data_IF_634414765115
#
_entry.id   IF_634414765115
#
_cell.length_a   1.000
_cell.length_b   1.000
_cell.length_c   1.000
_cell.angle_alpha   90.00
_cell.angle_beta   90.00
_cell.angle_gamma   90.00
#
_symmetry.space_group_name_H-M   'P 1'
#
loop_
_entity.id
_entity.type
_entity.pdbx_description
1 polymer ?
#
# COMPACT_ATOMS: atom_id res chain seq x y z
N UNK A 1 -24.47 -21.37 -23.06
CA UNK A 1 -23.95 -21.49 -21.26
C UNK A 1 -22.48 -20.75 -21.48
N UNK A 2 -22.55 -19.49 -20.97
CA UNK A 2 -21.01 -18.55 -21.38
C UNK A 2 -20.27 -18.75 -20.32
N UNK A 3 -19.31 -19.49 -20.72
CA UNK A 3 -18.63 -19.79 -19.25
C UNK A 3 -17.80 -18.09 -19.35
N UNK A 4 -18.32 -17.82 -17.62
CA UNK A 4 -17.50 -16.88 -17.32
C UNK A 4 -16.04 -16.70 -17.63
N UNK A 5 -15.84 -15.64 -18.30
CA UNK A 5 -13.78 -15.17 -18.43
C UNK A 5 -13.72 -15.53 -17.05
N UNK A 6 -11.99 -15.92 -17.02
CA UNK A 6 -11.45 -16.65 -16.24
C UNK A 6 -10.86 -15.20 -15.89
N UNK A 7 -10.92 -14.38 -14.75
CA UNK A 7 -10.66 -13.17 -14.35
C UNK A 7 -9.87 -13.35 -12.85
N UNK A 8 -8.86 -12.65 -12.69
CA UNK A 8 -7.89 -12.58 -11.57
C UNK A 8 -8.48 -11.17 -10.90
N UNK A 9 -8.71 -11.28 -9.56
CA UNK A 9 -8.53 -9.52 -8.69
C UNK A 9 -7.02 -10.25 -7.71
N UNK A 10 -6.01 -8.91 -7.79
CA UNK A 10 -5.12 -9.04 -7.55
C UNK A 10 -5.04 -8.05 -6.58
N UNK A 11 -4.95 -8.11 -5.13
CA UNK A 11 -4.26 -7.24 -4.14
C UNK A 11 -2.78 -7.19 -3.68
N UNK A 12 -2.31 -6.38 -3.74
CA UNK A 12 -1.06 -6.76 -3.22
C UNK A 12 -0.56 -5.34 -2.00
N UNK A 13 -0.47 -5.03 -1.07
CA UNK A 13 0.35 -4.44 -0.19
C UNK A 13 1.49 -4.55 0.57
N UNK A 14 2.20 -3.56 0.27
CA UNK A 14 3.49 -3.52 1.10
C UNK A 14 3.96 -2.58 1.96
N UNK A 15 3.82 -2.86 3.08
CA UNK A 15 4.07 -1.40 4.28
C UNK A 15 5.56 -2.21 5.13
N UNK A 16 6.23 -0.65 5.23
CA UNK A 16 7.61 -1.24 6.00
C UNK A 16 8.01 0.37 6.37
N UNK A 17 8.30 0.48 7.98
CA UNK A 17 8.90 1.36 8.74
C UNK A 17 10.25 1.32 9.17
N UNK A 18 10.78 2.07 8.79
CA UNK A 18 12.48 1.98 8.93
C UNK A 18 12.57 3.65 9.65
N UNK A 19 13.21 3.53 10.82
CA UNK A 19 14.07 5.00 11.44
C UNK A 19 12.69 6.02 11.36
N UNK A 20 11.52 5.33 11.92
CA UNK A 20 10.16 6.63 11.48
C UNK A 20 9.68 7.00 10.38
N UNK A 21 10.30 6.86 9.83
CA UNK A 21 9.73 6.90 8.05
C UNK A 21 9.11 5.86 7.56
N UNK A 22 7.95 5.76 7.09
CA UNK A 22 6.58 5.01 7.21
C UNK A 22 6.31 5.06 5.63
N UNK A 23 6.59 4.06 4.59
CA UNK A 23 6.49 4.28 3.44
C UNK A 23 6.27 2.82 2.94
N UNK A 24 5.25 2.67 1.99
CA UNK A 24 4.32 1.52 1.15
C UNK A 24 3.87 1.37 -0.14
N UNK A 25 3.36 0.34 -0.84
CA UNK A 25 2.88 0.13 -2.06
C UNK A 25 1.87 -0.42 -2.02
N UNK A 26 0.81 -0.28 -2.21
CA UNK A 26 -0.36 -0.88 -2.80
C UNK A 26 -0.93 -1.30 -4.14
N UNK A 27 -1.19 -2.61 -4.52
CA UNK A 27 -1.94 -2.14 -6.04
C UNK A 27 -2.69 -3.44 -5.70
N UNK A 28 -3.90 -2.61 -6.55
CA UNK A 28 -5.32 -3.48 -6.94
C UNK A 28 -5.75 -3.94 -8.53
N UNK A 29 -5.60 -4.34 -9.00
CA UNK A 29 -5.50 -4.83 -10.08
C UNK A 29 -6.67 -6.17 -10.62
N UNK A 30 -7.26 -5.89 -11.98
CA UNK A 30 -8.45 -7.07 -12.76
C UNK A 30 -8.04 -7.29 -13.67
N UNK A 31 -7.23 -8.71 -13.89
CA UNK A 31 -6.07 -9.24 -15.31
C UNK A 31 -7.66 -10.47 -15.68
N UNK A 32 -7.48 -10.41 -16.58
CA UNK A 32 -7.97 -11.69 -17.77
C UNK A 32 -6.88 -12.65 -17.72
N UNK A 33 -7.21 -13.83 -18.45
CA UNK A 33 -7.05 -15.14 -18.56
C UNK A 33 -5.27 -14.75 -19.13
N UNK A 34 -5.37 -13.89 -20.19
CA UNK A 34 -4.18 -13.75 -21.19
C UNK A 34 -3.28 -12.78 -20.81
N UNK A 35 -3.45 -12.59 -18.99
CA UNK A 35 -3.11 -11.32 -18.57
C UNK A 35 -2.99 -10.08 -18.66
N UNK A 36 -4.29 -9.35 -19.57
CA UNK A 36 -4.50 -8.05 -19.81
C UNK A 36 -4.96 -7.44 -18.45
N UNK A 37 -4.29 -6.36 -18.20
CA UNK A 37 -4.68 -5.64 -17.49
C UNK A 37 -6.13 -4.72 -17.88
N UNK A 38 -7.03 -5.10 -16.78
CA UNK A 38 -8.38 -4.71 -17.53
C UNK A 38 -8.92 -3.23 -16.53
N UNK A 39 -8.22 -3.46 -15.41
CA UNK A 39 -8.05 -1.72 -14.90
C UNK A 39 -7.17 -2.16 -13.60
N UNK A 40 -6.40 -1.16 -13.01
CA UNK A 40 -5.48 -1.27 -12.16
C UNK A 40 -5.16 0.06 -11.51
N UNK A 41 -5.17 -0.04 -10.49
CA UNK A 41 -4.55 1.37 -9.19
C UNK A 41 -3.54 0.93 -8.79
N UNK A 42 -2.80 1.46 -8.92
CA UNK A 42 -1.18 1.20 -7.86
C UNK A 42 -1.54 2.88 -7.05
N UNK A 43 -0.85 2.47 -6.07
CA UNK A 43 -0.32 3.94 -5.02
C UNK A 43 0.66 3.15 -4.14
N UNK A 44 1.58 4.50 -4.02
CA UNK A 44 3.06 4.22 -3.58
C UNK A 44 3.01 5.75 -2.80
N UNK A 45 3.50 5.54 -1.03
CA UNK A 45 3.48 6.66 -0.70
C UNK A 45 4.75 6.45 0.31
N UNK A 46 5.57 7.81 0.66
CA UNK A 46 6.43 7.92 1.80
C UNK A 46 5.95 8.93 2.76
N UNK A 47 6.32 8.84 3.97
CA UNK A 47 6.59 9.47 5.00
C UNK A 47 7.84 9.97 5.33
N UNK A 48 8.41 11.23 5.28
CA UNK A 48 9.75 11.25 5.56
C UNK A 48 9.56 12.94 7.18
N UNK A 49 10.33 12.71 8.06
CA UNK A 49 10.29 13.24 9.02
C UNK A 49 11.28 13.98 9.32
N UNK A 50 11.21 15.78 8.43
CA UNK A 50 12.31 16.27 8.83
C UNK A 50 12.58 17.21 10.15
N UNK A 51 13.97 16.57 10.90
CA UNK A 51 14.30 16.79 11.91
C UNK A 51 14.84 18.42 11.65
N UNK A 52 14.61 19.45 11.99
CA UNK A 52 14.77 21.00 11.79
C UNK A 52 15.42 21.22 12.99
N UNK A 53 16.15 20.54 13.20
CA UNK A 53 16.95 21.39 14.68
C UNK A 53 17.01 22.36 14.67
N UNK A 54 15.93 23.70 15.16
CA UNK A 54 16.31 24.90 15.60
C UNK A 54 17.00 25.09 17.06
N UNK A 55 18.53 25.66 17.31
CA UNK A 55 18.87 26.28 18.15
C UNK A 55 18.33 27.38 18.92
N UNK A 56 17.26 27.59 19.30
CA UNK A 56 16.77 28.69 19.91
C UNK A 56 16.97 28.53 21.13
N UNK A 57 18.24 29.50 21.48
CA UNK A 57 18.41 29.52 23.38
C UNK A 57 17.45 30.58 23.91
N UNK A 58 16.58 30.35 24.24
CA UNK A 58 15.91 31.56 26.05
C UNK A 58 16.85 30.18 26.68
N UNK A 59 16.72 31.37 27.99
CA UNK A 59 16.96 30.75 29.17
C UNK A 59 15.70 30.18 29.95
N UNK A 60 15.66 29.08 30.10
CA UNK A 60 14.83 28.27 31.28
C UNK A 60 14.13 27.33 30.41
N UNK A 61 13.82 27.57 28.82
CA UNK A 61 12.97 26.88 28.60
C UNK A 61 12.93 25.92 26.91
N UNK A 62 13.23 24.57 27.30
CA UNK A 62 13.66 23.87 25.87
C UNK A 62 12.45 23.22 25.29
N UNK A 63 11.21 24.27 24.88
CA UNK A 63 10.37 23.50 23.92
C UNK A 63 11.15 22.85 22.02
N UNK A 64 10.68 21.68 22.31
CA UNK A 64 10.76 20.91 20.92
C UNK A 64 9.84 20.94 20.22
N UNK A 65 9.98 21.57 18.73
CA UNK A 65 8.78 22.81 18.10
C UNK A 65 9.22 22.27 16.84
N UNK A 66 8.32 21.48 16.06
CA UNK A 66 7.77 21.36 14.21
C UNK A 66 8.99 20.81 13.82
N UNK A 67 8.60 18.98 13.90
CA UNK A 67 8.70 18.23 13.00
C UNK A 67 8.28 18.48 11.59
N UNK A 68 9.01 18.85 10.67
CA UNK A 68 8.03 19.30 9.11
C UNK A 68 7.50 17.59 8.34
N UNK A 69 6.61 17.21 9.00
CA UNK A 69 6.13 15.85 7.72
C UNK A 69 6.44 16.08 6.28
N UNK A 70 6.71 15.78 5.99
CA UNK A 70 6.47 15.73 4.46
C UNK A 70 5.92 14.53 4.10
N UNK A 71 5.29 14.05 3.15
CA UNK A 71 4.21 13.03 2.77
C UNK A 71 4.66 13.42 1.06
N UNK A 72 5.11 12.21 0.47
CA UNK A 72 4.92 11.97 -0.94
C UNK A 72 3.65 11.01 -1.17
N UNK A 73 2.89 11.16 -2.28
CA UNK A 73 1.97 10.11 -2.79
C UNK A 73 2.01 10.12 -4.45
N UNK A 74 2.12 8.87 -4.95
CA UNK A 74 2.06 8.24 -6.26
C UNK A 74 0.64 7.95 -5.88
N UNK A 75 -0.24 7.95 -7.50
CA UNK A 75 -1.18 7.37 -7.15
C UNK A 75 -1.46 7.49 -8.94
N UNK A 76 -1.10 5.77 -9.19
CA UNK A 76 -1.30 5.68 -10.80
C UNK A 76 -2.59 4.57 -11.19
N UNK A 77 -3.37 5.16 -12.01
CA UNK A 77 -4.86 4.69 -12.59
C UNK A 77 -4.49 4.18 -13.68
N UNK A 78 -4.63 3.38 -14.35
CA UNK A 78 -4.77 3.00 -15.71
C UNK A 78 -6.18 1.63 -15.94
N UNK A 79 -6.60 2.01 -17.09
CA UNK A 79 -7.62 1.16 -17.35
C UNK A 79 -8.12 0.85 -18.48
N UNK A 80 -8.20 -0.17 -19.26
CA UNK A 80 -8.49 -0.59 -21.13
C UNK A 80 -9.84 0.00 -21.11
N UNK A 81 -10.23 0.84 -21.88
CA UNK A 81 -11.16 1.88 -22.44
C UNK A 81 -11.52 1.58 -23.82
N UNK A 82 -12.52 0.77 -24.47
CA UNK A 82 -12.75 0.46 -25.73
C UNK A 82 -11.32 -0.68 -26.56
N UNK A 83 -10.49 0.42 -26.70
CA UNK A 83 -10.02 0.36 -27.92
C UNK A 83 -8.11 0.95 -27.27
N UNK A 84 -7.92 1.37 -26.02
CA UNK A 84 -6.80 1.97 -26.04
C UNK A 84 -6.75 2.16 -24.12
N UNK A 85 -5.86 1.91 -23.36
CA UNK A 85 -5.30 2.22 -22.46
C UNK A 85 -5.42 3.57 -21.38
N UNK A 86 -6.29 4.17 -21.02
CA UNK A 86 -6.65 5.66 -20.10
C UNK A 86 -5.58 5.12 -19.22
N UNK A 87 -4.37 6.52 -18.85
CA UNK A 87 -3.65 6.10 -17.74
C UNK A 87 -4.01 7.65 -17.15
N UNK A 88 -3.90 7.87 -15.91
CA UNK A 88 -4.13 8.92 -14.94
C UNK A 88 -3.01 8.67 -13.93
N UNK A 89 -2.08 9.35 -13.84
CA UNK A 89 -1.06 9.96 -12.71
C UNK A 89 -0.91 11.21 -11.43
N UNK A 90 -1.38 11.00 -10.62
CA UNK A 90 -1.24 11.77 -9.46
C UNK A 90 -0.13 11.98 -8.64
N UNK A 91 0.64 13.34 -8.53
CA UNK A 91 1.53 13.15 -7.54
C UNK A 91 1.32 13.73 -6.53
N UNK A 92 1.55 14.13 -5.27
CA UNK A 92 1.61 15.39 -4.24
C UNK A 92 3.18 15.28 -3.46
N UNK A 93 3.66 16.09 -3.86
CA UNK A 93 5.34 16.38 -3.42
C UNK A 93 5.25 17.71 -2.90
N UNK A 94 4.31 18.64 -3.15
CA UNK A 94 4.64 19.99 -2.71
C UNK A 94 3.08 20.81 -3.36
N UNK A 95 2.95 20.03 -4.54
CA UNK A 95 1.72 20.30 -5.70
C UNK A 95 1.09 19.45 -5.83
N UNK A 96 -0.10 19.38 -5.98
CA UNK A 96 -0.62 18.40 -6.91
C UNK A 96 -1.06 18.18 -8.29
N UNK A 97 -0.10 17.37 -8.93
CA UNK A 97 0.11 17.42 -10.41
C UNK A 97 -0.89 16.57 -10.62
N UNK A 98 -1.52 16.30 -11.90
CA UNK A 98 -2.38 14.90 -12.56
C UNK A 98 -1.77 15.65 -14.10
N UNK A 99 -1.80 14.15 -14.43
CA UNK A 99 -1.32 13.96 -15.91
C UNK A 99 -2.34 12.89 -16.18
N UNK A 100 -3.23 12.89 -17.64
CA UNK A 100 -3.50 11.82 -18.45
C UNK A 100 -3.11 11.72 -19.41
N UNK A 101 -3.32 10.42 -19.94
CA UNK A 101 -2.59 9.62 -21.09
C UNK A 101 -3.49 8.90 -21.99
N UNK A 102 -3.19 8.22 -23.39
CA UNK A 102 -3.78 7.59 -23.46
C UNK A 102 -2.73 6.63 -24.48
N UNK A 103 -3.09 5.33 -24.43
CA UNK A 103 -2.01 4.54 -24.81
C UNK A 103 -2.90 3.23 -25.67
N UNK A 104 -2.82 3.32 -27.47
CA UNK A 104 -3.49 2.35 -28.11
C UNK A 104 -3.21 1.43 -28.22
N UNK A 105 -4.07 -0.21 -28.66
CA UNK A 105 -3.80 -1.12 -28.63
C UNK A 105 -2.38 -1.22 -29.16
N UNK A 106 -2.10 -0.96 -30.16
CA UNK A 106 -1.20 -0.97 -31.21
C UNK A 106 0.23 -1.09 -30.33
N UNK A 107 0.12 -0.20 -29.34
CA UNK A 107 1.56 0.68 -28.58
C UNK A 107 1.81 -0.74 -27.94
N UNK A 108 0.44 -1.10 -26.84
CA UNK A 108 0.40 -1.83 -25.72
C UNK A 108 0.08 -2.66 -25.69
N UNK A 109 0.34 -4.10 -26.54
CA UNK A 109 0.28 -5.15 -27.08
C UNK A 109 0.53 -6.04 -26.30
N UNK A 110 2.20 -6.21 -25.67
CA UNK A 110 3.02 -6.94 -25.17
C UNK A 110 2.90 -6.19 -23.75
N UNK A 111 1.62 -5.24 -23.49
CA UNK A 111 2.19 -4.51 -21.97
C UNK A 111 1.51 -5.14 -20.84
N UNK A 112 2.70 -5.71 -19.66
CA UNK A 112 1.80 -6.21 -18.46
C UNK A 112 2.03 -4.93 -17.70
N UNK A 113 0.91 -5.04 -16.82
CA UNK A 113 0.57 -4.28 -15.66
C UNK A 113 1.28 -5.03 -14.12
N UNK A 114 1.16 -4.03 -13.17
CA UNK A 114 2.26 -4.39 -12.08
C UNK A 114 1.18 -6.08 -11.00
N UNK A 115 -0.08 -5.73 -11.17
CA UNK A 115 -0.58 -6.72 -11.01
C UNK A 115 -0.96 -8.26 -11.93
N UNK A 116 -0.94 -7.85 -13.06
CA UNK A 116 -0.63 -8.84 -14.32
C UNK A 116 0.63 -9.28 -14.03
N UNK A 117 2.04 -8.76 -13.51
CA UNK A 117 3.39 -9.24 -13.00
C UNK A 117 3.33 -10.02 -12.35
N UNK A 118 2.64 -9.57 -10.91
CA UNK A 118 3.13 -10.75 -10.07
C UNK A 118 2.08 -12.55 -10.78
N UNK A 119 1.12 -12.18 -11.30
CA UNK A 119 0.44 -14.04 -12.02
C UNK A 119 1.79 -14.25 -12.69
N UNK A 120 2.09 -13.15 -13.61
CA UNK A 120 3.05 -13.86 -14.66
C UNK A 120 4.26 -14.53 -13.48
N UNK A 121 4.75 -13.75 -12.69
CA UNK A 121 6.12 -14.82 -12.25
C UNK A 121 5.90 -15.91 -10.96
N UNK A 122 4.60 -15.52 -11.03
CA UNK A 122 4.09 -16.68 -10.37
C UNK A 122 4.23 -18.30 -11.25
N UNK A 123 3.30 -17.53 -12.84
CA UNK A 123 3.30 -18.63 -13.76
C UNK A 123 4.64 -19.27 -14.16
N UNK A 124 6.09 -18.27 -14.04
CA UNK A 124 6.55 -19.07 -14.48
C UNK A 124 7.45 -19.68 -13.17
N UNK A 125 7.94 -19.10 -12.23
CA UNK A 125 8.14 -20.18 -11.24
C UNK A 125 7.25 -21.69 -10.97
N UNK A 126 5.51 -21.63 -11.39
CA UNK A 126 5.31 -22.79 -11.65
C UNK A 126 5.49 -23.72 -12.56
N UNK A 127 5.85 -23.05 -13.84
CA UNK A 127 5.79 -24.01 -14.85
C UNK A 127 7.73 -24.29 -14.98
N UNK A 128 8.50 -23.65 -14.11
CA UNK A 128 10.17 -23.96 -14.07
C UNK A 128 10.41 -23.22 -15.05
N UNK A 129 10.16 -21.89 -16.08
CA UNK A 129 10.31 -21.52 -16.89
C UNK A 129 11.95 -21.06 -16.50
N UNK A 130 12.66 -21.13 -18.18
CA UNK A 130 14.38 -20.76 -17.60
C UNK A 130 14.87 -20.11 -19.18
N UNK A 131 15.05 -18.92 -19.03
CA UNK A 131 15.15 -17.76 -20.34
C UNK A 131 15.12 -16.58 -20.05
N UNK A 132 15.20 -15.34 -21.05
CA UNK A 132 15.22 -14.52 -21.14
C UNK A 132 13.62 -14.06 -21.55
N UNK A 133 13.04 -12.50 -21.66
CA UNK A 133 11.91 -12.08 -22.35
C UNK A 133 11.90 -10.68 -21.98
N UNK A 134 11.14 -9.66 -23.05
CA UNK A 134 10.96 -8.24 -22.85
C UNK A 134 9.23 -8.11 -22.86
N UNK A 135 9.06 -7.36 -22.70
CA UNK A 135 7.49 -6.96 -22.84
C UNK A 135 7.89 -5.25 -22.67
N UNK A 136 6.47 -4.63 -22.06
CA UNK A 136 6.34 -3.37 -21.70
C UNK A 136 5.65 -3.29 -20.45
N UNK A 137 5.47 -2.22 -19.51
CA UNK A 137 4.75 -1.77 -18.68
C UNK A 137 4.64 0.06 -18.55
N UNK A 138 3.72 -0.24 -17.31
CA UNK A 138 3.32 1.45 -17.08
C UNK A 138 4.03 1.69 -15.65
N UNK A 139 5.33 2.81 -15.49
CA UNK A 139 5.80 2.72 -14.37
C UNK A 139 4.99 3.68 -13.47
N UNK A 140 5.38 3.95 -11.84
CA UNK A 140 4.35 4.34 -11.37
C UNK A 140 4.27 5.79 -11.52
N UNK A 141 5.33 6.61 -12.38
CA UNK A 141 5.27 7.71 -13.01
C UNK A 141 4.44 8.27 -13.98
N UNK A 142 3.70 7.19 -14.84
CA UNK A 142 2.39 6.78 -15.69
C UNK A 142 3.50 6.69 -17.13
N UNK A 143 4.37 6.83 -17.33
CA UNK A 143 5.36 6.49 -18.75
C UNK A 143 5.69 4.89 -18.80
N UNK A 144 5.21 4.56 -19.79
CA UNK A 144 5.50 3.66 -20.58
C UNK A 144 7.09 3.29 -20.97
N UNK A 145 7.61 1.66 -19.98
CA UNK A 145 8.39 1.38 -19.66
C UNK A 145 8.68 -0.10 -20.51
N UNK A 146 9.96 -0.36 -21.21
CA UNK A 146 10.81 -1.66 -21.45
C UNK A 146 10.84 -2.67 -19.75
N UNK A 147 10.24 -3.91 -20.03
CA UNK A 147 10.84 -4.51 -18.76
C UNK A 147 10.85 -5.89 -19.43
N UNK A 148 12.48 -6.27 -18.76
CA UNK A 148 12.87 -7.53 -19.55
C UNK A 148 13.00 -8.26 -18.13
N UNK A 149 12.71 -9.39 -18.48
CA UNK A 149 12.92 -10.57 -17.65
C UNK A 149 14.23 -11.28 -17.94
N UNK A 150 14.51 -11.63 -17.02
CA UNK A 150 15.69 -13.00 -16.73
C UNK A 150 15.54 -14.22 -15.90
N UNK A 151 14.84 -15.17 -15.82
CA UNK A 151 14.21 -15.98 -15.49
C UNK A 151 15.49 -17.51 -15.15
N UNK A 152 15.70 -17.63 -13.96
CA UNK A 152 17.19 -18.61 -13.60
C UNK A 152 16.13 -19.91 -12.53
N UNK A 153 16.69 -20.81 -12.56
CA UNK A 153 16.15 -21.99 -11.85
C UNK A 153 15.38 -23.18 -12.30
N UNK A 154 14.66 -24.25 -11.40
CA UNK A 154 14.69 -23.77 -10.11
C UNK A 154 16.34 -24.70 -9.62
N UNK A 155 16.36 -23.81 -8.35
CA UNK A 155 17.70 -24.18 -7.84
C UNK A 155 17.36 -24.69 -6.38
N UNK A 156 18.11 -25.81 -5.21
CA UNK A 156 17.15 -25.88 -4.61
C UNK A 156 18.22 -24.76 -3.17
N UNK A 157 17.77 -24.49 -2.56
CA UNK A 157 17.61 -23.54 -1.69
C UNK A 157 17.12 -23.56 0.14
N UNK A 158 17.47 -23.06 0.79
CA UNK A 158 17.13 -23.21 2.70
C UNK A 158 15.99 -21.96 2.68
N UNK A 159 14.66 -22.16 2.83
CA UNK A 159 14.02 -21.04 3.32
C UNK A 159 13.39 -21.94 4.82
N UNK A 160 13.03 -20.80 5.63
CA UNK A 160 12.79 -21.36 6.95
C UNK A 160 13.31 -22.37 7.21
N UNK A 161 14.51 -22.59 7.26
CA UNK A 161 14.93 -23.79 7.66
C UNK A 161 15.18 -25.26 6.83
N UNK A 162 14.08 -24.75 5.98
CA UNK A 162 13.43 -26.16 4.68
C UNK A 162 14.39 -25.77 3.46
N UNK A 163 15.16 -27.23 3.54
CA UNK A 163 15.51 -27.31 1.72
C UNK A 163 14.51 -27.22 0.55
N UNK A 164 14.00 -26.37 -0.12
CA UNK A 164 13.18 -26.22 -1.17
C UNK A 164 13.77 -25.46 -2.34
N UNK A 165 13.18 -25.95 -3.56
CA UNK A 165 13.61 -25.94 -4.95
C UNK A 165 12.84 -24.59 -5.11
N UNK A 166 13.67 -23.17 -5.51
CA UNK A 166 13.79 -21.38 -5.77
C UNK A 166 13.89 -21.40 -7.46
N UNK A 167 13.20 -20.42 -7.75
CA UNK A 167 13.36 -19.99 -8.66
C UNK A 167 13.71 -18.38 -8.60
N UNK A 168 14.11 -17.57 -9.34
CA UNK A 168 14.94 -16.56 -9.17
C UNK A 168 14.68 -15.97 -10.67
N UNK A 169 13.78 -14.76 -10.42
CA UNK A 169 13.20 -13.74 -11.68
C UNK A 169 13.91 -12.45 -11.28
N UNK A 170 14.94 -12.00 -12.15
CA UNK A 170 15.18 -10.90 -12.08
C UNK A 170 14.40 -9.97 -13.25
N UNK A 171 14.04 -8.63 -12.81
CA UNK A 171 13.27 -7.88 -13.65
C UNK A 171 13.81 -6.46 -13.60
N UNK A 172 14.49 -6.22 -14.76
CA UNK A 172 14.99 -4.57 -15.33
C UNK A 172 13.73 -3.76 -15.85
N UNK A 173 13.30 -3.02 -15.27
CA UNK A 173 12.47 -1.75 -16.26
C UNK A 173 13.29 -0.91 -16.47
N UNK A 174 12.88 -0.39 -17.75
CA UNK A 174 14.42 0.80 -18.38
C UNK A 174 12.88 2.01 -18.78
N UNK A 175 13.23 3.21 -17.90
CA UNK A 175 12.18 4.50 -18.29
C UNK A 175 12.73 5.27 -19.88
N UNK A 176 12.18 6.02 -20.18
CA UNK A 176 12.37 6.66 -21.32
C UNK A 176 13.35 7.56 -21.36
N UNK A 177 13.59 8.01 -20.24
CA UNK A 177 14.77 8.74 -19.93
C UNK A 177 15.88 7.76 -19.35
N UNK A 178 15.92 6.86 -19.82
CA UNK A 178 17.60 6.00 -19.57
C UNK A 178 17.53 5.28 -18.04
N UNK A 179 16.58 5.65 -17.17
CA UNK A 179 16.93 5.00 -15.41
C UNK A 179 16.40 3.96 -15.75
N UNK A 180 17.25 2.90 -15.39
CA UNK A 180 17.22 1.68 -14.63
C UNK A 180 16.62 1.19 -13.62
N UNK A 181 15.67 0.63 -13.12
CA UNK A 181 15.16 -0.07 -11.92
C UNK A 181 15.54 -1.53 -12.26
N UNK A 182 16.31 -2.33 -11.19
CA UNK A 182 16.26 -3.75 -11.07
C UNK A 182 15.59 -4.27 -9.64
N UNK A 183 14.92 -5.10 -10.11
CA UNK A 183 14.37 -5.95 -8.65
C UNK A 183 14.51 -7.17 -9.36
N UNK A 184 14.25 -8.08 -7.80
CA UNK A 184 14.71 -9.49 -7.64
C UNK A 184 13.67 -10.00 -6.76
N UNK A 185 13.03 -11.44 -7.80
CA UNK A 185 12.24 -12.01 -6.97
C UNK A 185 12.28 -13.60 -7.05
N UNK A 186 12.40 -13.83 -5.72
CA UNK A 186 12.70 -15.29 -5.88
C UNK A 186 11.03 -15.84 -4.97
N UNK A 187 10.89 -16.96 -5.76
CA UNK A 187 9.58 -17.62 -5.63
C UNK A 187 10.02 -19.41 -5.45
N UNK A 188 9.10 -20.14 -4.71
CA UNK A 188 8.95 -21.27 -4.49
C UNK A 188 8.61 -21.86 -5.86
N UNK A 189 8.57 -23.40 -6.75
CA UNK A 189 8.25 -23.99 -7.74
C UNK A 189 6.73 -24.52 -7.63
N UNK A 190 6.13 -23.92 -6.46
CA UNK A 190 4.35 -23.47 -6.00
C UNK A 190 4.07 -22.08 -6.39
N UNK A 191 4.70 -20.98 -6.58
CA UNK A 191 4.51 -19.84 -7.05
C UNK A 191 4.47 -18.72 -5.83
N UNK A 192 4.94 -19.15 -4.33
CA UNK A 192 4.94 -18.46 -3.30
C UNK A 192 6.20 -17.52 -3.42
N UNK A 193 6.09 -16.12 -3.13
CA UNK A 193 7.27 -15.13 -3.46
C UNK A 193 7.53 -15.99 -1.67
N UNK A 194 9.02 -15.70 -1.65
CA UNK A 194 10.04 -16.20 -0.74
C UNK A 194 10.40 -14.87 0.03
N UNK A 195 11.80 -14.31 -1.20
CA UNK A 195 11.90 -12.75 -0.98
C UNK A 195 11.51 -12.09 -2.24
N UNK A 196 12.08 -10.57 -2.31
CA UNK A 196 11.43 -9.59 -3.10
C UNK A 196 12.84 -8.33 -2.39
N UNK A 197 13.30 -8.03 -3.58
CA UNK A 197 14.93 -7.28 -3.20
C UNK A 197 14.74 -5.79 -4.71
N UNK A 198 14.98 -4.54 -4.43
CA UNK A 198 15.16 -3.80 -5.35
C UNK A 198 16.58 -3.06 -4.98
N UNK A 199 16.90 -2.69 -6.36
CA UNK A 199 18.04 -2.24 -6.41
C UNK A 199 18.22 -0.84 -5.54
N UNK A 200 19.33 -0.16 -4.88
CA UNK A 200 19.23 1.06 -4.05
C UNK A 200 18.24 1.29 -3.27
N UNK A 201 17.38 -0.09 -2.54
CA UNK A 201 16.36 -0.20 -1.26
C UNK A 201 17.44 -1.09 -0.01
N UNK A 202 17.60 -0.57 0.64
CA UNK A 202 18.56 -1.02 1.95
C UNK A 202 18.06 -2.44 2.92
N UNK A 203 16.37 -2.47 1.95
CA UNK A 203 15.82 -3.84 2.72
C UNK A 203 15.16 -4.78 1.91
N UNK A 204 14.86 -5.86 2.84
CA UNK A 204 14.67 -7.21 1.90
C UNK A 204 13.16 -7.43 2.68
N UNK A 205 12.19 -7.59 1.61
CA UNK A 205 10.92 -7.91 2.08
C UNK A 205 11.26 -9.68 2.08
N UNK A 206 10.79 -10.64 2.99
CA UNK A 206 10.66 -11.59 3.16
C UNK A 206 9.64 -12.45 3.74
N UNK A 207 9.74 -13.79 3.01
CA UNK A 207 8.15 -14.57 3.97
C UNK A 207 8.38 -14.51 5.07
N UNK A 208 7.17 -14.95 5.97
CA UNK A 208 7.28 -14.90 7.40
C UNK A 208 7.53 -16.15 7.72
N UNK A 209 8.90 -16.53 9.23
CA UNK A 209 9.51 -17.43 8.93
C UNK A 209 8.32 -18.68 10.01
N UNK A 210 6.96 -18.48 9.99
CA UNK A 210 6.25 -19.12 10.27
C UNK A 210 5.26 -19.82 9.47
N UNK A 211 5.74 -19.13 8.38
CA UNK A 211 4.87 -20.06 7.06
C UNK A 211 4.93 -20.92 6.61
N UNK A 212 4.49 -22.19 6.75
CA UNK A 212 5.33 -23.53 6.37
C UNK A 212 5.26 -23.24 4.64
N UNK A 213 6.76 -23.71 4.19
CA UNK A 213 7.49 -23.09 3.03
C UNK A 213 7.37 -24.77 2.16
N UNK A 214 7.33 -25.67 3.15
CA UNK A 214 7.21 -27.03 2.50
C UNK A 214 6.05 -27.91 1.94
N UNK A 215 5.96 -28.10 0.77
CA UNK A 215 4.87 -28.95 0.06
C UNK A 215 3.83 -28.06 -0.82
N UNK A 216 3.24 -28.23 -1.43
CA UNK A 216 2.09 -27.91 -1.73
C UNK A 216 1.39 -27.00 -1.23
N UNK A 217 1.41 -25.33 -1.55
CA UNK A 217 0.48 -24.87 -0.24
C UNK A 217 -0.71 -25.29 -0.37
N UNK A 218 -1.38 -25.35 0.50
CA UNK A 218 -3.03 -25.96 1.24
C UNK A 218 -3.37 -24.63 0.38
N UNK A 219 -4.70 -24.99 -0.58
CA UNK A 219 -5.02 -24.18 -0.94
C UNK A 219 -5.53 -22.88 -0.09
N UNK A 220 -5.70 -21.97 0.20
CA UNK A 220 -6.20 -21.01 0.73
C UNK A 220 -7.83 -21.13 0.54
N UNK A 221 -8.40 -21.79 1.58
CA UNK A 221 -9.34 -22.21 1.31
C UNK A 221 -10.28 -21.05 0.18
N UNK A 222 -10.90 -21.45 -0.74
CA UNK A 222 -11.14 -20.53 -1.97
C UNK A 222 -12.27 -19.62 -0.77
N UNK A 223 -11.20 -18.38 -1.13
CA UNK A 223 -12.11 -17.34 0.29
C UNK A 223 -12.85 -17.13 -1.40
N UNK A 224 -14.10 -17.41 -1.27
CA UNK A 224 -15.35 -17.54 -2.33
C UNK A 224 -15.53 -15.98 -2.63
N UNK A 225 -14.83 -15.32 -3.52
CA UNK A 225 -14.84 -13.99 -3.85
C UNK A 225 -16.30 -13.65 -4.32
N UNK A 226 -17.25 -13.25 -3.81
CA UNK A 226 -18.67 -12.39 -3.83
C UNK A 226 -19.31 -14.06 -3.18
N UNK A 227 -20.66 -13.17 -2.32
CA UNK A 227 -21.63 -13.93 -1.91
C UNK A 227 -22.23 -15.00 -0.99
N UNK A 228 -20.88 -15.99 -1.03
CA UNK A 228 -21.20 -17.28 -0.11
C UNK A 228 -21.44 -16.57 1.59
N UNK A 229 -20.97 -15.37 1.69
CA UNK A 229 -21.30 -14.71 3.03
C UNK A 229 -22.73 -14.60 3.37
N UNK A 230 -23.60 -14.30 2.37
CA UNK A 230 -24.44 -13.54 1.94
C UNK A 230 -25.45 -14.86 2.15
N UNK A 231 -24.92 -16.42 1.90
CA UNK A 231 -25.73 -17.24 2.14
C UNK A 231 -25.15 -18.41 3.45
N UNK A 232 -24.12 -17.50 4.04
CA UNK A 232 -24.11 -18.49 5.63
C UNK A 232 -24.44 -17.54 6.15
N UNK A 233 -25.64 -18.45 7.40
CA UNK A 233 -26.55 -18.20 8.29
C UNK A 233 -25.67 -17.23 9.59
N UNK A 234 -24.28 -17.92 9.74
CA UNK A 234 -23.19 -17.43 10.86
C UNK A 234 -22.53 -16.42 10.63
N UNK A 235 -22.05 -16.57 9.27
CA UNK A 235 -21.58 -15.02 8.56
C UNK A 235 -22.18 -13.79 8.46
N UNK A 236 -23.48 -14.51 7.86
CA UNK A 236 -24.59 -13.05 8.07
C UNK A 236 -24.70 -12.28 9.41
N UNK A 237 -24.86 -13.39 10.00
CA UNK A 237 -25.10 -12.94 12.17
C UNK A 237 -23.85 -12.07 12.36
N UNK A 238 -22.86 -12.38 12.13
CA UNK A 238 -21.66 -11.87 12.36
C UNK A 238 -21.23 -10.49 11.53
N UNK A 239 -21.50 -10.02 10.58
CA UNK A 239 -22.13 -8.93 10.06
C UNK A 239 -23.03 -8.02 10.41
N UNK A 240 -24.03 -8.55 10.58
CA UNK A 240 -25.29 -7.74 11.38
C UNK A 240 -25.13 -7.28 12.63
N UNK A 241 -24.20 -7.90 13.58
CA UNK A 241 -23.66 -7.88 14.60
C UNK A 241 -22.87 -6.46 14.52
N UNK A 242 -21.92 -7.33 13.45
CA UNK A 242 -20.32 -5.95 13.58
C UNK A 242 -21.12 -4.54 13.33
N UNK A 243 -22.05 -4.77 12.07
CA UNK A 243 -23.12 -3.35 11.64
C UNK A 243 -23.57 -2.77 12.63
N UNK A 244 -24.46 -3.32 13.29
CA UNK A 244 -25.51 -2.51 14.26
C UNK A 244 -24.31 -2.50 15.84
N UNK A 245 -23.62 -2.64 15.89
CA UNK A 245 -21.97 -2.25 16.37
C UNK A 245 -21.33 -0.75 16.03
N UNK A 246 -20.91 -1.10 15.10
CA UNK A 246 -20.27 0.32 14.42
C UNK A 246 -21.88 1.40 14.47
N UNK A 247 -22.59 1.58 14.13
CA UNK A 247 -23.93 2.03 13.94
C UNK A 247 -23.77 2.48 15.36
N UNK A 248 -24.31 1.93 16.17
CA UNK A 248 -24.18 2.26 17.75
C UNK A 248 -22.61 3.20 18.16
N UNK A 249 -21.79 2.73 17.71
CA UNK A 249 -20.48 3.70 17.74
C UNK A 249 -20.51 4.84 17.49
N UNK A 250 -21.37 5.02 15.96
CA UNK A 250 -21.22 5.98 15.45
C UNK A 250 -22.58 7.08 15.80
N UNK A 251 -23.34 6.62 16.43
CA UNK A 251 -24.54 7.19 16.80
C UNK A 251 -24.29 7.57 18.42
N UNK A 252 -23.61 7.23 19.15
CA UNK A 252 -23.32 7.50 20.45
C UNK A 252 -21.62 8.18 20.27
N UNK A 253 -20.75 8.46 19.01
CA UNK A 253 -19.24 8.93 19.51
C UNK A 253 -19.69 10.31 19.61
N UNK A 254 -20.37 11.37 19.10
CA UNK A 254 -20.60 12.55 19.98
C UNK A 254 -21.49 12.91 21.21
N UNK A 255 -22.11 11.72 21.98
CA UNK A 255 -22.52 12.25 23.08
C UNK A 255 -20.90 11.27 23.96
N UNK A 256 -20.35 10.64 23.28
CA UNK A 256 -19.11 10.25 24.05
C UNK A 256 -18.00 11.06 24.04
N UNK A 257 -18.01 11.77 23.26
CA UNK A 257 -16.90 12.80 23.08
C UNK A 257 -17.87 13.92 23.06
N UNK A 258 -17.94 14.58 24.12
CA UNK A 258 -18.63 15.71 24.28
C UNK A 258 -17.44 16.78 23.83
N UNK A 259 -15.92 16.48 24.39
CA UNK A 259 -15.05 17.72 23.54
C UNK A 259 -15.20 18.40 21.89
N UNK A 260 -15.68 16.88 21.39
CA UNK A 260 -15.83 17.33 19.61
C UNK A 260 -17.15 18.12 20.14
N UNK A 261 -18.37 17.85 20.49
CA UNK A 261 -19.24 18.80 21.01
C UNK A 261 -18.98 20.41 20.70
N UNK A 262 -18.31 20.40 21.90
CA UNK A 262 -17.97 21.60 22.55
C UNK A 262 -17.24 22.75 21.23
N UNK A 263 -16.11 22.06 20.52
CA UNK A 263 -15.16 22.59 19.52
C UNK A 263 -16.16 22.98 18.57
N UNK A 264 -17.05 22.15 18.39
CA UNK A 264 -17.64 22.52 17.10
C UNK A 264 -18.46 23.87 17.37
N UNK A 265 -19.01 23.97 18.81
CA UNK A 265 -20.20 25.41 19.14
C UNK A 265 -19.05 26.43 18.80
N UNK A 266 -17.65 26.16 19.49
CA UNK A 266 -17.26 27.39 19.62
C UNK A 266 -16.61 27.49 18.51
N UNK A 267 -16.28 27.04 17.57
CA UNK A 267 -16.21 27.40 15.77
C UNK A 267 -17.36 27.99 15.22
N UNK A 268 -18.13 27.28 15.69
CA UNK A 268 -19.89 28.14 15.34
C UNK A 268 -20.27 29.50 16.02
N UNK A 269 -19.44 29.61 17.00
CA UNK A 269 -19.66 30.78 17.43
C UNK A 269 -18.99 31.99 16.90
N UNK A 270 -17.62 31.24 17.04
CA UNK A 270 -16.15 32.44 16.02
C UNK A 270 -16.90 32.34 14.84
N UNK A 271 -17.37 31.96 13.99
CA UNK A 271 -17.41 32.52 12.37
C UNK A 271 -18.89 33.23 12.46
N UNK A 272 -20.09 33.08 13.58
CA UNK A 272 -21.41 33.99 13.73
C UNK A 272 -20.18 35.65 14.49
N UNK A 273 -19.94 35.16 15.35
CA UNK A 273 -19.10 36.90 15.78
C UNK A 273 -18.18 37.87 14.69
N UNK A 274 -17.19 36.43 13.79
CA UNK A 274 -16.49 37.05 13.13
C UNK A 274 -16.56 37.54 11.51
N UNK A 275 -18.00 36.99 11.67
CA UNK A 275 -18.77 36.68 10.33
C UNK A 275 -17.69 36.77 8.99
N UNK A 276 -16.66 36.36 9.12
CA UNK A 276 -15.81 36.28 7.74
C UNK A 276 -16.10 36.61 6.07
N UNK A 277 -15.75 36.70 5.47
CA UNK A 277 -16.12 36.95 3.79
C UNK A 277 -16.42 35.51 3.14
N UNK A 278 -14.94 35.05 3.30
CA UNK A 278 -14.86 33.43 2.96
C UNK A 278 -14.59 32.61 4.11
N UNK A 279 -15.80 31.64 4.73
CA UNK A 279 -15.88 30.89 5.83
C UNK A 279 -14.41 29.56 5.68
N UNK A 280 -14.02 29.63 4.27
CA UNK A 280 -13.31 28.20 4.09
C UNK A 280 -11.81 28.32 4.70
N UNK A 281 -11.37 29.70 4.08
CA UNK A 281 -9.87 29.30 4.93
C UNK A 281 -9.68 29.73 6.26
N UNK A 282 -10.96 30.44 6.92
CA UNK A 282 -11.27 30.56 8.44
C UNK A 282 -11.19 29.51 8.94
N UNK A 283 -11.90 28.14 8.19
CA UNK A 283 -12.03 27.03 8.75
C UNK A 283 -11.24 25.82 9.10
N UNK A 284 -10.26 25.80 8.05
CA UNK A 284 -8.71 25.34 8.06
C UNK A 284 -8.04 25.81 9.11
N UNK A 285 -7.52 27.12 8.73
CA UNK A 285 -7.05 28.10 10.13
C UNK A 285 -7.57 27.58 11.33
N UNK A 286 -8.78 27.41 11.84
CA UNK A 286 -9.44 27.72 13.22
C UNK A 286 -9.21 25.94 13.36
N UNK A 287 -9.30 25.40 12.58
CA UNK A 287 -9.13 23.54 13.22
C UNK A 287 -7.84 23.21 13.30
N UNK A 288 -6.76 24.32 12.55
CA UNK A 288 -5.21 23.40 12.47
C UNK A 288 -4.86 23.39 13.98
N UNK A 289 -5.61 24.87 14.51
CA UNK A 289 -4.91 24.86 16.04
C UNK A 289 -5.45 23.86 17.33
N UNK A 290 -6.29 22.77 16.80
CA UNK A 290 -6.41 21.56 17.36
C UNK A 290 -5.89 20.33 17.10
N UNK A 291 -5.22 20.35 15.83
CA UNK A 291 -4.32 19.29 15.26
C UNK A 291 -3.33 19.06 16.64
N UNK A 292 -4.14 17.89 17.06
CA UNK A 292 -2.98 17.34 18.02
C UNK A 292 -1.32 17.25 17.63
N UNK A 293 -0.05 17.74 18.54
CA UNK A 293 0.89 17.25 17.48
C UNK A 293 1.15 16.12 16.72
N UNK A 294 1.22 15.80 15.98
CA UNK A 294 1.19 14.91 14.82
C UNK A 294 2.00 13.57 15.97
N UNK A 295 1.78 13.10 16.64
CA UNK A 295 1.48 11.74 17.01
C UNK A 295 2.53 10.95 15.98
N UNK A 296 3.48 10.25 15.83
CA UNK A 296 3.27 9.45 14.45
C UNK A 296 2.73 8.03 14.68
N UNK A 297 1.66 7.89 13.88
CA UNK A 297 0.47 7.09 13.44
C UNK A 297 1.43 5.44 13.94
N UNK A 298 0.92 5.08 15.46
CA UNK A 298 1.55 3.67 15.76
C UNK A 298 1.33 2.61 14.96
N UNK A 299 1.90 1.88 14.36
CA UNK A 299 1.46 0.54 13.18
C UNK A 299 0.21 -0.15 14.55
N UNK A 300 -0.52 -0.43 13.18
CA UNK A 300 -1.22 -1.96 13.75
C UNK A 300 -0.85 -3.26 14.36
N UNK A 301 -0.97 -3.75 15.72
CA UNK A 301 -0.25 -4.91 16.27
C UNK A 301 0.56 -4.53 17.35
N UNK A 302 0.26 -4.11 18.41
CA UNK A 302 0.90 -4.47 19.75
C UNK A 302 -0.58 -5.34 20.61
N UNK A 303 -0.09 -6.43 20.83
CA UNK A 303 -0.92 -6.85 22.11
C UNK A 303 -0.44 -6.02 23.53
N UNK A 304 -1.54 -5.56 24.05
CA UNK A 304 -1.70 -5.08 25.06
C UNK A 304 -1.28 -6.01 26.33
N UNK A 305 0.38 -5.45 26.39
CA UNK A 305 1.01 -6.17 27.66
C UNK A 305 0.78 -5.01 29.47
N UNK A 306 -0.08 -5.69 29.84
CA UNK A 306 -1.03 -4.86 30.56
C UNK A 306 0.53 -5.42 32.32
N UNK A 307 1.88 -5.87 31.95
CA UNK A 307 3.01 -6.02 32.59
C UNK A 307 3.97 -4.53 32.57
N UNK A 308 3.77 -4.06 31.94
CA UNK A 308 4.46 -2.88 31.44
C UNK A 308 4.32 -1.02 32.20
N UNK A 309 3.23 -1.29 33.01
CA UNK A 309 2.71 -0.53 33.83
C UNK A 309 3.56 -0.46 35.74
N UNK A 310 4.04 -1.19 35.60
CA UNK A 310 4.56 -1.23 37.21
C UNK A 310 5.70 -0.51 37.13
N UNK A 311 6.86 -0.21 36.42
CA UNK A 311 8.45 0.16 36.91
C UNK A 311 8.65 1.66 36.33
N UNK A 312 7.73 2.61 36.34
CA UNK A 312 7.67 3.97 36.11
C UNK A 312 7.12 4.52 37.75
N UNK A 313 7.50 3.97 38.82
CA UNK A 313 7.58 4.27 40.11
C UNK A 313 8.56 4.18 40.72
N UNK A 314 10.15 4.96 40.66
CA UNK A 314 11.36 4.60 42.04
C UNK A 314 12.40 4.82 40.25
N UNK A 315 12.33 5.88 40.42
CA UNK A 315 14.15 6.64 40.06
C UNK A 315 13.97 8.44 40.22
N UNK A 316 13.20 8.96 41.49
CA UNK A 316 14.13 9.84 42.54
C UNK A 316 14.21 9.61 43.33
N UNK A 317 15.59 9.36 43.72
CA UNK A 317 16.62 8.86 45.44
C UNK A 317 16.25 7.24 45.53
#
# INVERSE_FOLDING_TARGET
>A
MFKTPHKFVVHLSTEFNVDGQNAGSRVISWVDKDLHTLEERRTEWGVHLNQKQTNFKFPNFRYLFREDISSTKQVLYYALQDSKYFVKHQQNTNETTETRKYYPLSKTKDMIGEGANFILMRYLAITKYTGSFEMSTIYINGDMCRNIYDCKGPKPGIVNGHKIDLCKIYRTIIEECGIIHLSVTVLTVYGMIVSQEWEGCPYIIHINPLFVTKGKPVPYDCVALKKVWETNMEMVSKYLDCKVEAEFKMKTYLKDHPEIQDMLSDYLNSVLLLKPENVMPFTVDYFMNFEPYSLPELPYFDDFDENKVTNESEMFW
#
